data_IF_002909330115
#
_entry.id   IF_002909330115
#
_cell.length_a   1.000
_cell.length_b   1.000
_cell.length_c   1.000
_cell.angle_alpha   90.00
_cell.angle_beta   90.00
_cell.angle_gamma   90.00
#
_symmetry.space_group_name_H-M   'P 1'
#
loop_
_entity.id
_entity.type
_entity.pdbx_description
1 polymer ?
#
# COMPACT_ATOMS: atom_id res chain seq x y z
N UNK A 1 8.33 30.80 -4.34
CA UNK A 1 7.85 29.62 -4.69
C UNK A 1 8.24 28.44 -3.45
N UNK A 2 7.56 27.34 -3.50
CA UNK A 2 7.92 25.98 -2.96
C UNK A 2 7.39 24.89 -4.02
N UNK A 3 7.81 24.25 -5.00
CA UNK A 3 8.16 23.64 -5.61
C UNK A 3 9.02 22.19 -5.21
N UNK A 4 8.44 21.69 -3.79
CA UNK A 4 9.40 20.35 -3.65
C UNK A 4 8.27 19.20 -4.17
N UNK A 5 8.32 19.31 -5.33
CA UNK A 5 7.47 17.98 -5.77
C UNK A 5 8.74 16.79 -5.25
N UNK A 6 8.22 15.51 -4.66
CA UNK A 6 8.72 14.32 -4.89
C UNK A 6 9.74 14.32 -3.31
N UNK A 7 9.08 14.11 -2.90
CA UNK A 7 9.41 13.14 -1.46
C UNK A 7 8.47 12.11 -1.08
N UNK A 8 8.82 11.08 -2.36
CA UNK A 8 8.39 9.34 -2.44
C UNK A 8 6.80 9.44 -2.06
N UNK A 9 5.98 8.96 -2.93
CA UNK A 9 4.78 8.22 -2.91
C UNK A 9 5.02 7.10 -1.53
N UNK A 10 4.41 7.91 -0.56
CA UNK A 10 4.31 7.08 0.80
C UNK A 10 4.70 5.82 0.65
N UNK A 11 6.20 5.82 0.95
CA UNK A 11 7.34 4.89 1.22
C UNK A 11 6.43 3.22 2.03
N UNK A 12 5.43 3.09 2.42
CA UNK A 12 4.30 2.46 3.40
C UNK A 12 3.42 1.97 2.01
N UNK A 13 2.67 2.67 1.45
CA UNK A 13 2.02 2.44 0.49
C UNK A 13 2.36 1.97 -1.03
N UNK A 14 3.80 2.53 -1.17
CA UNK A 14 4.58 1.91 -2.57
C UNK A 14 4.76 -0.05 -2.13
N UNK A 15 5.21 -0.06 -0.59
CA UNK A 15 5.87 -1.26 -0.31
C UNK A 15 4.23 -2.41 -0.50
N UNK A 16 3.42 -1.54 0.68
CA UNK A 16 2.06 -2.64 0.36
C UNK A 16 1.43 -2.92 -0.79
N UNK A 17 1.40 -1.52 -1.99
CA UNK A 17 1.30 -1.99 -3.33
C UNK A 17 1.57 -3.11 -4.11
N UNK A 18 3.36 -3.11 -4.07
CA UNK A 18 3.95 -3.88 -4.53
C UNK A 18 3.72 -5.21 -3.97
N UNK A 19 4.10 -5.59 -2.78
CA UNK A 19 3.37 -6.56 -2.38
C UNK A 19 2.41 -7.70 -2.92
N UNK A 20 0.84 -6.75 -2.61
CA UNK A 20 -0.10 -7.22 -3.13
C UNK A 20 -0.05 -7.58 -4.68
N UNK A 21 0.76 -6.85 -5.35
CA UNK A 21 0.60 -7.31 -6.58
C UNK A 21 1.58 -8.59 -6.74
N UNK A 22 2.94 -8.64 -5.77
CA UNK A 22 3.33 -9.77 -5.98
C UNK A 22 2.53 -11.00 -5.27
N UNK A 23 1.84 -10.72 -4.17
CA UNK A 23 1.10 -12.12 -3.60
C UNK A 23 0.19 -12.09 -4.63
N UNK A 24 -1.08 -11.22 -5.19
CA UNK A 24 -1.68 -11.77 -6.52
C UNK A 24 -0.96 -13.13 -7.84
N UNK A 25 -0.19 -12.73 -7.91
CA UNK A 25 0.69 -13.36 -9.18
C UNK A 25 1.13 -14.57 -8.77
N UNK A 26 1.78 -14.31 -7.36
CA UNK A 26 2.02 -15.81 -6.52
C UNK A 26 0.95 -16.63 -6.59
N UNK A 27 0.22 -16.32 -6.14
CA UNK A 27 -1.56 -16.75 -5.69
C UNK A 27 -2.07 -17.45 -6.99
N UNK A 28 -2.35 -16.79 -7.71
CA UNK A 28 -2.71 -17.15 -9.28
C UNK A 28 -1.99 -18.74 -9.77
N UNK A 29 -0.54 -18.14 -9.60
CA UNK A 29 0.78 -18.91 -9.73
C UNK A 29 0.21 -20.65 -9.53
N UNK A 30 0.36 -20.07 -7.83
CA UNK A 30 -0.53 -21.23 -7.28
C UNK A 30 -1.35 -22.18 -7.44
N UNK A 31 -2.22 -21.71 -7.59
CA UNK A 31 -3.91 -22.00 -8.13
C UNK A 31 -3.50 -22.94 -9.26
N UNK A 32 -2.95 -22.44 -10.39
CA UNK A 32 -2.90 -23.30 -11.76
C UNK A 32 -2.12 -24.30 -11.64
N UNK A 33 -0.85 -24.03 -11.10
CA UNK A 33 0.28 -24.94 -10.19
C UNK A 33 1.06 -25.38 -9.24
N UNK A 34 -0.39 -25.27 -8.45
CA UNK A 34 0.48 -25.86 -6.96
C UNK A 34 2.03 -26.37 -6.38
N UNK A 35 2.12 -27.43 -7.53
CA UNK A 35 3.71 -27.68 -7.30
C UNK A 35 4.71 -27.09 -7.64
N UNK A 36 4.98 -26.18 -8.71
CA UNK A 36 5.54 -25.84 -9.31
C UNK A 36 7.16 -24.98 -8.13
N UNK A 37 8.06 -26.12 -8.33
CA UNK A 37 8.73 -25.34 -7.08
C UNK A 37 9.57 -23.75 -7.23
N UNK A 38 9.36 -23.23 -9.12
CA UNK A 38 9.74 -22.50 -9.05
C UNK A 38 8.95 -20.82 -8.24
N UNK A 39 7.45 -21.59 -7.71
CA UNK A 39 6.87 -20.71 -7.35
C UNK A 39 6.97 -20.16 -5.95
N UNK A 40 7.14 -21.58 -5.34
CA UNK A 40 7.62 -21.83 -3.84
C UNK A 40 8.90 -21.07 -3.59
N UNK A 41 9.70 -21.08 -4.23
CA UNK A 41 10.80 -20.56 -3.94
C UNK A 41 11.19 -18.76 -4.08
N UNK A 42 9.82 -18.35 -5.03
CA UNK A 42 9.49 -16.82 -4.53
C UNK A 42 9.17 -16.60 -3.70
N UNK A 43 8.01 -17.44 -3.13
CA UNK A 43 6.67 -17.46 -1.89
C UNK A 43 7.81 -17.10 -0.66
N UNK A 44 8.77 -18.02 -0.60
CA UNK A 44 9.77 -18.00 0.52
C UNK A 44 10.40 -16.97 0.99
N UNK A 45 11.32 -16.37 0.24
CA UNK A 45 11.99 -14.92 0.50
C UNK A 45 10.68 -13.74 0.99
N UNK A 46 9.52 -13.84 0.40
CA UNK A 46 8.47 -12.81 0.23
C UNK A 46 8.60 -13.25 1.75
N UNK A 47 7.94 -14.33 2.12
CA UNK A 47 7.77 -14.16 3.28
C UNK A 47 8.78 -14.44 4.60
N UNK A 48 9.57 -14.82 4.44
CA UNK A 48 10.55 -14.46 5.50
C UNK A 48 11.08 -13.41 5.34
N UNK A 49 11.50 -12.07 4.35
CA UNK A 49 12.27 -10.91 4.70
C UNK A 49 11.48 -9.92 4.46
N UNK A 50 10.28 -9.66 3.45
CA UNK A 50 9.68 -8.31 2.87
C UNK A 50 8.15 -8.47 3.78
N UNK A 51 7.31 -9.67 4.41
CA UNK A 51 6.28 -9.70 5.13
C UNK A 51 5.70 -8.97 6.14
N UNK A 52 6.77 -9.24 7.05
CA UNK A 52 7.17 -8.26 8.05
C UNK A 52 7.17 -6.62 7.99
N UNK A 53 7.71 -6.08 7.01
CA UNK A 53 7.81 -4.88 6.41
C UNK A 53 6.93 -4.02 5.61
N UNK A 54 6.00 -5.05 5.18
CA UNK A 54 4.64 -4.85 4.75
C UNK A 54 3.67 -3.97 5.39
N UNK A 55 3.58 -5.30 6.16
CA UNK A 55 2.63 -5.49 7.48
C UNK A 55 2.57 -3.99 8.38
N UNK A 56 3.97 -4.07 8.88
CA UNK A 56 4.26 -2.63 9.58
C UNK A 56 3.48 -1.77 8.90
N UNK A 57 3.74 -1.24 7.47
CA UNK A 57 3.89 -0.03 6.91
C UNK A 57 2.11 -0.16 6.85
N UNK A 58 1.59 -1.60 6.40
CA UNK A 58 -0.24 -1.26 6.20
C UNK A 58 -0.33 -1.23 7.56
N UNK A 59 -0.21 -1.45 8.45
CA UNK A 59 -0.74 -0.78 9.69
C UNK A 59 -0.96 0.87 10.02
N UNK A 60 0.62 1.29 10.06
CA UNK A 60 1.07 2.55 9.76
C UNK A 60 0.00 3.47 9.16
N UNK A 61 -0.66 2.65 7.60
CA UNK A 61 -1.49 3.17 6.95
C UNK A 61 -2.78 3.17 7.37
N UNK A 62 -3.22 2.60 8.07
CA UNK A 62 -4.64 1.97 8.64
C UNK A 62 -4.70 3.05 9.94
N UNK A 63 -3.59 3.02 10.69
CA UNK A 63 -3.69 4.23 11.72
C UNK A 63 -4.00 5.54 11.12
N UNK A 64 -3.73 6.46 10.01
CA UNK A 64 -3.79 7.30 9.72
C UNK A 64 -5.06 8.27 9.64
N UNK A 65 -4.85 9.67 10.28
CA UNK A 65 -5.93 10.05 10.37
C UNK A 65 -7.05 10.86 9.40
N UNK A 66 -8.08 10.54 9.78
CA UNK A 66 -8.89 11.84 8.68
C UNK A 66 -7.76 12.77 7.82
N UNK A 67 -7.78 13.56 8.42
CA UNK A 67 -7.10 14.68 8.15
C UNK A 67 -6.01 14.42 7.05
N UNK A 68 -4.75 13.70 7.67
CA UNK A 68 -4.19 13.23 6.30
C UNK A 68 -4.36 12.66 5.36
N UNK A 69 -5.22 11.56 5.49
CA UNK A 69 -6.25 11.53 3.68
C UNK A 69 -6.89 12.43 3.14
N UNK A 70 -7.33 12.93 3.79
CA UNK A 70 -7.78 14.39 2.49
C UNK A 70 -6.51 14.84 2.25
N UNK A 71 -5.53 15.51 3.06
CA UNK A 71 -4.57 16.06 2.64
C UNK A 71 -3.79 15.11 1.33
N UNK A 72 -3.62 13.97 1.51
CA UNK A 72 -3.13 12.95 0.81
C UNK A 72 -3.85 13.08 -0.91
N UNK A 73 -5.45 13.00 -0.66
CA UNK A 73 -6.23 12.93 -1.55
C UNK A 73 -6.32 14.11 -2.84
N UNK A 74 -6.19 15.46 -2.10
CA UNK A 74 -5.54 16.69 -2.43
C UNK A 74 -4.62 16.64 -3.25
N UNK A 75 -3.42 16.29 -3.01
CA UNK A 75 -1.97 16.19 -2.87
C UNK A 75 -2.22 15.25 -4.66
N UNK A 76 -2.80 14.10 -4.51
CA UNK A 76 -3.00 13.32 -5.79
C UNK A 76 -3.84 13.98 -7.10
N UNK A 77 -4.91 14.44 -6.60
CA UNK A 77 -6.34 14.98 -7.10
C UNK A 77 -6.19 16.49 -7.70
N UNK A 78 -5.29 16.75 -7.31
CA UNK A 78 -5.13 18.56 -7.12
C UNK A 78 -6.50 19.52 -6.62
N UNK A 79 -7.39 18.30 -6.32
CA UNK A 79 -8.58 18.80 -5.49
C UNK A 79 -8.65 19.11 -3.79
N UNK A 80 -8.91 19.84 -3.11
CA UNK A 80 -9.44 19.54 -1.65
C UNK A 80 -10.71 19.36 -1.53
N UNK A 81 -10.61 17.80 -1.00
CA UNK A 81 -12.10 17.40 -0.19
C UNK A 81 -12.50 18.81 1.00
N UNK A 82 -13.76 19.30 0.96
CA UNK A 82 -14.24 20.14 2.02
C UNK A 82 -14.77 19.02 2.56
N UNK A 83 -14.39 20.11 4.13
CA UNK A 83 -14.72 19.53 5.19
C UNK A 83 -16.51 18.66 5.02
N UNK A 84 -16.41 17.73 5.76
CA UNK A 84 -18.14 17.44 5.71
C UNK A 84 -18.44 18.43 6.87
N UNK A 85 -19.62 19.05 6.44
CA UNK A 85 -20.41 20.15 7.30
C UNK A 85 -20.94 19.31 8.47
N UNK A 86 -20.65 19.79 9.55
CA UNK A 86 -21.26 18.51 10.52
C UNK A 86 -22.46 18.05 10.15
N UNK A 87 -22.73 16.64 9.90
CA UNK A 87 -23.44 15.63 10.50
C UNK A 87 -24.12 15.62 11.80
N UNK A 88 -24.85 16.40 12.54
CA UNK A 88 -25.48 16.04 13.72
C UNK A 88 -26.52 15.03 14.20
N UNK A 89 -26.35 14.24 14.69
CA UNK A 89 -27.29 13.67 15.66
C UNK A 89 -25.93 12.20 16.84
#
# INVERSE_FOLDING_TARGET
MPRRVTVRLDTGAERVTRAQRTLINLGAALVIHPFDPVTHDKLRPFLMDEAAGVLASLRVLELRPEAQLRERIAELTGRRLEQPSGGAA
#
